data_IF_164532140416
#
_entry.id   IF_164532140416
#
_cell.length_a   1.000
_cell.length_b   1.000
_cell.length_c   1.000
_cell.angle_alpha   90.00
_cell.angle_beta   90.00
_cell.angle_gamma   90.00
#
_symmetry.space_group_name_H-M   'P 1'
#
loop_
_entity.id
_entity.type
_entity.pdbx_description
1 polymer ?
#
# COMPACT_ATOMS: atom_id res chain seq x y z
N UNK A 1 31.31 8.90 3.64
CA UNK A 1 31.24 7.55 4.76
C UNK A 1 29.94 7.19 4.58
N UNK A 2 29.57 6.47 3.18
CA UNK A 2 28.04 6.27 2.63
C UNK A 2 28.02 4.95 1.84
N UNK A 3 28.98 3.83 1.71
CA UNK A 3 29.37 3.27 1.20
C UNK A 3 28.81 1.37 1.83
N UNK A 4 28.57 1.43 3.01
CA UNK A 4 28.15 0.40 3.97
C UNK A 4 26.52 0.36 3.46
N UNK A 5 25.55 1.41 3.23
CA UNK A 5 24.59 0.83 2.94
C UNK A 5 24.10 0.82 1.41
N UNK A 6 24.59 1.08 0.32
CA UNK A 6 25.00 0.55 -0.98
C UNK A 6 25.21 -0.90 -1.05
N UNK A 7 26.41 -1.61 -0.21
CA UNK A 7 26.24 -3.07 -0.17
C UNK A 7 25.67 -4.19 0.48
N UNK A 8 24.32 -3.65 1.43
CA UNK A 8 23.49 -3.91 2.21
C UNK A 8 22.34 -5.06 0.94
N UNK A 9 22.23 -5.90 1.31
CA UNK A 9 21.13 -7.05 0.82
C UNK A 9 19.71 -6.45 0.85
N UNK A 10 18.93 -6.24 -0.28
CA UNK A 10 17.53 -4.98 -0.10
C UNK A 10 16.83 -5.27 1.03
N UNK A 11 16.78 -6.85 1.47
CA UNK A 11 16.00 -7.45 3.15
C UNK A 11 16.51 -7.31 3.50
N UNK A 12 17.81 -6.66 3.91
CA UNK A 12 18.40 -6.93 5.02
C UNK A 12 18.39 -4.94 5.51
N UNK A 13 18.45 -4.38 4.35
CA UNK A 13 17.91 -2.82 4.74
C UNK A 13 16.75 -2.85 4.73
N UNK A 14 15.49 -3.28 4.09
CA UNK A 14 14.11 -3.06 4.67
C UNK A 14 13.96 -3.60 6.18
N UNK A 15 14.88 -4.45 6.11
CA UNK A 15 14.94 -5.15 7.97
C UNK A 15 15.31 -4.30 8.75
N UNK A 16 16.07 -3.26 8.45
CA UNK A 16 16.97 -2.45 9.24
C UNK A 16 15.49 -0.81 9.45
N UNK A 17 15.39 -0.96 8.34
CA UNK A 17 14.47 0.33 8.17
C UNK A 17 13.19 0.11 8.82
N UNK A 18 12.12 -1.25 8.54
CA UNK A 18 11.14 -1.56 9.68
C UNK A 18 11.64 -1.47 11.08
N UNK A 19 12.30 -1.77 11.70
CA UNK A 19 13.20 -1.72 12.95
C UNK A 19 13.27 -0.32 13.65
N UNK A 20 13.48 0.28 13.00
CA UNK A 20 13.92 1.88 13.05
C UNK A 20 13.10 2.57 13.05
N UNK A 21 11.81 2.13 12.00
CA UNK A 21 10.52 3.03 12.25
C UNK A 21 9.47 2.43 12.98
N UNK A 22 9.38 1.18 13.60
CA UNK A 22 8.67 0.68 14.41
C UNK A 22 8.12 1.75 15.55
N UNK A 23 9.32 2.32 16.21
CA UNK A 23 8.60 3.20 17.49
C UNK A 23 7.82 4.45 17.08
N UNK A 24 7.72 4.62 16.00
CA UNK A 24 7.10 6.00 15.30
C UNK A 24 5.61 5.37 14.93
N UNK A 25 5.81 4.29 14.38
CA UNK A 25 3.73 4.02 14.29
C UNK A 25 3.36 3.31 15.15
N UNK A 26 1.90 4.44 14.92
CA UNK A 26 0.51 3.95 15.89
C UNK A 26 0.32 3.09 15.06
N UNK A 27 0.32 1.64 15.50
CA UNK A 27 -0.34 0.35 14.85
C UNK A 27 -1.95 0.28 14.74
N UNK A 28 -2.58 1.06 16.02
CA UNK A 28 -4.11 1.28 15.42
C UNK A 28 -4.26 1.87 14.72
N UNK A 29 -3.63 3.13 14.38
CA UNK A 29 -4.10 3.97 13.14
C UNK A 29 -3.82 3.32 12.06
N UNK A 30 -2.58 2.37 11.90
CA UNK A 30 -2.30 1.89 11.01
C UNK A 30 -3.15 1.16 10.27
N UNK A 31 -3.62 0.09 11.37
CA UNK A 31 -4.64 -0.77 11.08
C UNK A 31 -5.95 -0.29 10.89
N UNK A 32 -6.27 0.47 10.66
CA UNK A 32 -7.67 1.56 10.47
C UNK A 32 -7.84 1.87 9.43
N UNK A 33 -6.35 2.48 8.75
CA UNK A 33 -5.50 3.24 7.18
C UNK A 33 -5.77 2.07 6.27
N UNK A 34 -5.62 1.08 6.60
CA UNK A 34 -5.43 -0.25 5.38
C UNK A 34 -6.87 -0.39 5.67
N UNK A 35 -7.70 -0.92 6.75
CA UNK A 35 -9.19 -1.01 6.61
C UNK A 35 -10.09 -0.14 5.76
N UNK A 36 -9.44 0.90 5.99
CA UNK A 36 -10.22 1.97 5.09
C UNK A 36 -9.74 1.95 3.83
N UNK A 37 -8.53 1.68 2.84
CA UNK A 37 -7.92 1.73 1.64
C UNK A 37 -8.78 0.00 1.21
N UNK A 38 -8.74 -1.00 2.02
CA UNK A 38 -9.34 -2.27 1.40
C UNK A 38 -10.46 -1.82 1.06
N UNK A 39 -11.55 -1.17 2.04
CA UNK A 39 -12.83 -0.93 1.53
C UNK A 39 -13.54 0.03 0.80
N UNK A 40 -12.08 1.07 0.59
CA UNK A 40 -12.38 2.07 -0.70
C UNK A 40 -11.86 1.21 -2.37
N UNK A 41 -10.93 0.25 -1.81
CA UNK A 41 -10.50 -0.73 -3.14
C UNK A 41 -11.93 -1.37 -3.62
N UNK A 42 -12.13 -2.39 -2.99
CA UNK A 42 -13.66 -2.90 -2.32
C UNK A 42 -14.87 -2.16 -3.21
N UNK A 43 -15.38 -1.03 -2.67
CA UNK A 43 -16.23 0.02 -3.55
C UNK A 43 -15.46 0.55 -5.08
N UNK A 44 -14.25 0.59 -4.85
CA UNK A 44 -14.03 0.75 -6.33
C UNK A 44 -14.30 0.06 -7.62
N UNK A 45 -13.73 -1.89 -7.18
CA UNK A 45 -13.82 -2.75 -7.65
C UNK A 45 -15.40 -2.91 -8.34
N UNK A 46 -15.90 -2.76 -7.26
CA UNK A 46 -17.77 -3.10 -7.64
C UNK A 46 -18.17 -2.09 -8.57
N UNK A 47 -17.88 -0.95 -8.37
CA UNK A 47 -18.24 0.25 -9.20
C UNK A 47 -17.73 -0.01 -10.53
N UNK A 48 -16.60 -0.14 -11.06
CA UNK A 48 -16.16 -0.53 -12.18
C UNK A 48 -16.83 -1.91 -12.39
N UNK A 49 -16.96 -3.11 -12.33
CA UNK A 49 -17.54 -4.25 -12.65
C UNK A 49 -18.89 -3.73 -12.62
N UNK A 50 -19.94 -3.14 -12.03
CA UNK A 50 -21.50 -2.59 -12.49
C UNK A 50 -21.28 -1.11 -13.74
N UNK A 51 -20.16 -0.50 -14.01
CA UNK A 51 -19.61 0.36 -15.00
C UNK A 51 -19.68 -0.76 -16.49
N UNK A 52 -18.83 -1.76 -16.15
CA UNK A 52 -18.73 -2.80 -16.86
C UNK A 52 -20.12 -3.38 -17.67
N UNK A 53 -20.59 -3.37 -16.61
CA UNK A 53 -21.74 -4.55 -17.19
C UNK A 53 -22.74 -3.74 -17.40
N UNK A 54 -22.81 -2.49 -17.52
CA UNK A 54 -24.02 -1.36 -17.70
C UNK A 54 -23.50 -1.07 -19.30
N UNK A 55 -22.14 -2.01 -19.99
CA UNK A 55 -21.99 -1.23 -21.50
C UNK A 55 -21.42 -0.34 -21.74
N UNK A 56 -20.68 0.43 -20.71
CA UNK A 56 -19.83 1.20 -20.51
C UNK A 56 -18.77 1.66 -21.22
N UNK A 57 -18.88 1.27 -22.49
CA UNK A 57 -17.40 1.84 -23.59
C UNK A 57 -17.18 3.36 -23.21
N UNK A 58 -15.92 3.64 -23.32
CA UNK A 58 -15.58 4.99 -23.26
C UNK A 58 -16.11 5.58 -25.01
N UNK A 59 -16.65 6.90 -24.64
CA UNK A 59 -16.47 7.37 -26.25
C UNK A 59 -15.88 7.43 -26.66
N UNK A 60 -15.69 6.56 -28.26
CA UNK A 60 -14.59 6.83 -29.11
C UNK A 60 -14.34 8.28 -29.65
#
# INVERSE_FOLDING_TARGET
>A
MQWEVEALEPAELRRMVLTAVAPYIDRDVLARQIAREDEQRRALAAYLDGWDAAGGGAPT
#
